data_IF_080520839185
#
_entry.id   IF_080520839185
#
_cell.length_a   1.000
_cell.length_b   1.000
_cell.length_c   1.000
_cell.angle_alpha   90.00
_cell.angle_beta   90.00
_cell.angle_gamma   90.00
#
_symmetry.space_group_name_H-M   'P 1'
#
loop_
_entity.id
_entity.type
_entity.pdbx_description
1 polymer ?
#
# COMPACT_ATOMS: atom_id res chain seq x y z
N UNK A 1 -3.13 10.96 -17.32
CA UNK A 1 -2.48 11.44 -16.57
C UNK A 1 -2.40 9.65 -16.22
N UNK A 2 -1.26 9.51 -15.98
CA UNK A 2 -1.02 8.12 -15.38
C UNK A 2 -1.71 8.12 -13.88
N UNK A 3 -2.28 6.92 -13.83
CA UNK A 3 -3.13 6.68 -12.84
C UNK A 3 -2.36 5.34 -11.70
N UNK A 4 -1.61 6.37 -11.27
CA UNK A 4 -0.85 5.60 -10.80
C UNK A 4 -1.00 5.11 -8.89
N UNK A 5 -1.21 3.98 -8.33
CA UNK A 5 -1.75 3.68 -6.99
C UNK A 5 0.09 3.30 -6.81
N UNK A 6 0.30 4.33 -5.59
CA UNK A 6 1.41 3.95 -4.25
C UNK A 6 0.94 3.31 -3.64
N UNK A 7 2.19 1.92 -3.29
CA UNK A 7 2.09 0.96 -2.17
C UNK A 7 3.06 0.86 -1.30
N UNK A 8 2.81 0.85 -0.31
CA UNK A 8 3.74 0.38 0.70
C UNK A 8 3.80 -0.67 1.29
N UNK A 9 4.77 -1.75 2.31
CA UNK A 9 3.94 -2.83 2.50
C UNK A 9 5.53 -3.58 3.06
N UNK A 10 5.01 -3.77 4.74
CA UNK A 10 5.90 -4.33 5.62
C UNK A 10 5.47 -5.71 5.65
N UNK A 11 6.94 -6.75 5.58
CA UNK A 11 6.59 -8.11 5.53
C UNK A 11 7.17 -8.58 7.01
N UNK A 12 6.48 -9.91 7.73
CA UNK A 12 6.66 -10.31 9.17
C UNK A 12 6.91 -11.83 8.52
N UNK A 13 8.00 -12.01 8.60
CA UNK A 13 8.15 -13.40 8.47
C UNK A 13 9.62 -13.91 9.22
N UNK A 14 10.11 -14.79 9.31
CA UNK A 14 11.50 -15.45 9.80
C UNK A 14 12.32 -14.44 8.79
N UNK A 15 13.95 -14.43 10.07
CA UNK A 15 14.52 -13.33 9.48
C UNK A 15 15.21 -13.99 7.59
N UNK A 16 15.09 -15.80 7.30
CA UNK A 16 15.79 -16.31 6.80
C UNK A 16 15.05 -15.60 5.76
N UNK A 17 13.45 -15.88 5.75
CA UNK A 17 12.77 -15.67 4.53
C UNK A 17 12.37 -14.61 4.25
N UNK A 18 12.63 -13.35 5.10
CA UNK A 18 12.42 -11.83 5.06
C UNK A 18 13.36 -11.57 3.79
N UNK A 19 14.58 -12.13 4.17
CA UNK A 19 16.44 -11.26 3.31
C UNK A 19 15.47 -12.25 1.87
N UNK A 20 15.22 -12.96 1.64
CA UNK A 20 14.65 -13.83 0.02
C UNK A 20 13.76 -13.03 -0.14
N UNK A 21 12.67 -12.76 0.57
CA UNK A 21 11.34 -11.22 -0.17
C UNK A 21 12.22 -10.47 -0.49
N UNK A 22 12.96 -9.71 0.65
CA UNK A 22 13.91 -8.42 -0.11
C UNK A 22 14.61 -9.01 -1.37
N UNK A 23 15.33 -10.15 -1.08
CA UNK A 23 15.76 -10.29 -2.69
C UNK A 23 15.33 -10.55 -3.54
N UNK A 24 14.14 -10.62 -3.53
CA UNK A 24 13.26 -11.42 -5.25
C UNK A 24 12.85 -9.82 -5.40
N UNK A 25 12.40 -8.83 -4.14
CA UNK A 25 11.92 -7.71 -5.27
C UNK A 25 13.01 -6.69 -5.83
N UNK A 26 14.29 -6.72 -4.85
CA UNK A 26 15.57 -6.37 -5.81
C UNK A 26 15.28 -6.41 -6.59
N UNK A 27 15.50 -7.75 -7.10
CA UNK A 27 15.80 -9.12 -8.53
C UNK A 27 14.48 -8.24 -9.81
N UNK A 28 13.44 -8.21 -8.56
CA UNK A 28 12.72 -7.38 -9.91
C UNK A 28 12.75 -5.72 -10.33
N UNK A 29 13.50 -5.38 -9.18
CA UNK A 29 13.99 -4.12 -9.52
C UNK A 29 15.10 -3.91 -10.53
N UNK A 30 16.05 -4.68 -10.58
CA UNK A 30 16.93 -4.46 -11.60
C UNK A 30 16.39 -4.83 -13.13
N UNK A 31 15.36 -6.22 -12.91
CA UNK A 31 14.97 -6.47 -14.11
C UNK A 31 13.92 -5.18 -14.95
N UNK A 32 13.23 -4.57 -14.03
CA UNK A 32 12.54 -3.39 -14.24
C UNK A 32 13.17 -2.17 -14.78
N UNK A 33 14.28 -2.36 -14.53
CA UNK A 33 15.18 -1.42 -15.03
C UNK A 33 15.58 -1.25 -16.35
N UNK A 34 16.51 -2.94 -16.51
CA UNK A 34 16.81 -3.44 -17.57
C UNK A 34 15.54 -3.29 -18.50
N UNK A 35 14.34 -3.86 -18.48
CA UNK A 35 13.51 -4.20 -19.39
C UNK A 35 12.52 -2.87 -19.58
N UNK A 36 12.57 -1.33 -19.22
CA UNK A 36 11.58 -0.73 -18.83
C UNK A 36 10.14 -1.16 -18.58
N UNK A 37 9.92 -2.14 -18.46
CA UNK A 37 8.54 -2.86 -17.92
C UNK A 37 8.32 -3.26 -16.61
N UNK A 38 6.95 -3.12 -16.02
CA UNK A 38 6.65 -3.82 -14.73
C UNK A 38 6.46 -5.42 -15.11
N UNK A 39 7.25 -6.03 -13.29
CA UNK A 39 7.48 -6.90 -13.02
C UNK A 39 6.73 -7.86 -12.10
N UNK A 40 7.04 -9.29 -12.43
CA UNK A 40 6.17 -10.54 -11.70
C UNK A 40 6.94 -11.14 -10.95
N UNK A 41 6.90 -11.81 -9.61
CA UNK A 41 7.41 -13.22 -9.17
C UNK A 41 6.86 -14.07 -10.59
N UNK A 42 7.90 -15.04 -10.97
CA UNK A 42 7.85 -16.58 -11.71
C UNK A 42 6.42 -17.12 -11.42
N UNK A 43 6.18 -17.16 -9.57
CA UNK A 43 5.38 -17.73 -9.35
C UNK A 43 3.83 -17.53 -9.54
N UNK A 44 4.01 -15.89 -9.30
CA UNK A 44 2.54 -15.42 -9.74
C UNK A 44 1.90 -15.92 -11.17
N UNK A 45 0.90 -16.48 -11.49
CA UNK A 45 -0.02 -16.67 -12.76
C UNK A 45 -0.68 -15.69 -12.92
N UNK A 46 -1.23 -14.88 -12.79
CA UNK A 46 -1.42 -14.34 -13.63
C UNK A 46 -1.23 -12.54 -13.51
N UNK A 47 -1.52 -11.99 -15.13
CA UNK A 47 -0.24 -11.12 -16.06
C UNK A 47 -1.20 -9.25 -15.86
N UNK A 48 -1.78 -9.18 -14.70
CA UNK A 48 -2.03 -7.51 -14.88
C UNK A 48 -2.03 -6.66 -13.84
N UNK A 49 -1.52 -7.47 -12.64
CA UNK A 49 -0.99 -7.02 -11.23
C UNK A 49 0.47 -6.18 -11.35
N UNK A 50 1.26 -6.51 -12.54
CA UNK A 50 2.91 -5.97 -12.06
C UNK A 50 3.21 -4.61 -10.96
N UNK A 51 4.40 -5.59 -10.58
CA UNK A 51 4.85 -4.07 -9.85
C UNK A 51 5.89 -2.93 -10.85
N UNK A 52 5.43 -1.85 -10.23
CA UNK A 52 6.64 -1.02 -10.92
C UNK A 52 7.47 0.39 -9.94
N UNK A 53 8.42 0.85 -10.36
CA UNK A 53 8.65 1.86 -9.62
C UNK A 53 9.59 1.16 -7.93
N UNK A 54 9.67 0.02 -8.07
CA UNK A 54 9.74 -0.88 -7.17
C UNK A 54 11.00 -0.21 -5.96
N UNK A 55 11.37 -0.07 -4.77
CA UNK A 55 11.98 0.53 -4.04
C UNK A 55 12.49 -0.20 -2.67
N UNK A 56 13.63 -0.70 -1.88
CA UNK A 56 12.94 -1.08 -0.72
C UNK A 56 14.15 -0.32 0.63
N UNK A 57 13.62 0.36 1.58
CA UNK A 57 14.50 1.22 2.31
C UNK A 57 13.88 1.15 3.84
N UNK A 58 14.31 0.93 4.81
CA UNK A 58 14.12 0.71 6.06
C UNK A 58 13.34 -0.29 6.07
N UNK A 59 13.29 -1.75 6.12
CA UNK A 59 12.35 -2.31 5.94
C UNK A 59 10.91 -2.11 5.40
N UNK A 60 10.97 -1.57 5.01
CA UNK A 60 9.32 -1.02 3.71
C UNK A 60 9.91 -1.32 2.29
N UNK A 61 8.96 -2.29 1.97
CA UNK A 61 8.77 -2.31 0.30
C UNK A 61 8.17 -0.82 -0.23
N UNK A 62 8.44 -0.35 -1.32
CA UNK A 62 7.81 0.55 -2.30
C UNK A 62 7.45 0.19 -3.59
N UNK A 63 6.61 0.54 -3.90
CA UNK A 63 6.07 0.59 -5.24
C UNK A 63 4.82 0.88 -6.23
N UNK A 64 4.89 1.00 -7.18
CA UNK A 64 3.85 1.33 -7.88
C UNK A 64 2.92 0.46 -8.62
N UNK A 65 1.87 0.71 -9.05
CA UNK A 65 0.64 -0.08 -9.84
C UNK A 65 -0.19 0.58 -10.77
N UNK A 66 -0.93 0.04 -11.70
CA UNK A 66 -1.78 0.77 -12.45
C UNK A 66 -3.34 0.47 -11.67
N UNK A 67 -3.82 2.29 -11.34
CA UNK A 67 -5.13 2.57 -10.78
C UNK A 67 -5.75 1.89 -9.34
N UNK A 68 -4.94 0.55 -9.21
CA UNK A 68 -5.90 -0.24 -8.00
C UNK A 68 -4.85 -0.97 -7.46
N UNK A 69 -4.36 -1.27 -6.02
CA UNK A 69 -3.33 -2.15 -5.22
C UNK A 69 -3.94 -3.56 -5.92
N UNK A 70 -2.53 -4.24 -6.42
CA UNK A 70 -2.78 -5.53 -6.17
C UNK A 70 -2.40 -6.48 -4.95
N UNK A 71 -3.43 -6.20 -4.23
CA UNK A 71 -2.64 -6.82 -2.65
C UNK A 71 -3.17 -8.45 -3.08
N UNK A 72 -3.35 -9.16 -3.62
CA UNK A 72 -4.48 -10.35 -3.89
C UNK A 72 -2.09 -11.34 -4.52
N UNK A 73 -1.74 -10.35 -4.99
CA UNK A 73 -0.13 -10.41 -5.01
C UNK A 73 0.49 -10.83 -4.51
N UNK A 74 0.46 -9.35 -3.56
CA UNK A 74 1.29 -9.79 -1.65
C UNK A 74 0.65 -11.10 -0.72
N UNK A 75 -0.41 -12.03 -1.53
CA UNK A 75 -0.81 -13.25 -0.59
C UNK A 75 -0.47 -14.17 -1.46
N UNK A 76 -0.27 -14.07 -2.48
CA UNK A 76 0.77 -15.31 -3.08
C UNK A 76 2.36 -15.31 -2.84
N UNK A 77 3.02 -14.02 -2.49
CA UNK A 77 4.35 -13.60 -2.35
C UNK A 77 3.96 -14.01 -0.65
N UNK A 78 3.35 -13.87 0.02
CA UNK A 78 3.12 -14.27 1.72
C UNK A 78 3.12 -15.55 2.04
N UNK A 79 2.32 -16.47 1.07
CA UNK A 79 2.16 -17.90 0.97
C UNK A 79 3.29 -18.42 0.93
N UNK A 80 3.73 -18.31 -0.60
CA UNK A 80 4.94 -18.82 -1.16
C UNK A 80 5.94 -18.69 -0.03
N UNK A 81 6.28 -17.66 0.42
CA UNK A 81 7.56 -17.48 1.70
C UNK A 81 7.32 -17.69 3.35
N UNK A 82 5.50 -18.15 3.86
CA UNK A 82 5.86 -18.29 5.19
C UNK A 82 5.41 -16.62 5.64
N UNK A 83 5.06 -15.85 5.41
CA UNK A 83 4.89 -14.04 5.61
C UNK A 83 3.61 -13.62 5.58
N UNK A 84 3.67 -12.83 7.04
CA UNK A 84 2.44 -11.60 7.27
C UNK A 84 2.74 -10.84 6.12
N UNK A 85 1.73 -9.41 6.04
CA UNK A 85 2.45 -8.15 5.99
C UNK A 85 1.30 -6.97 6.16
N UNK A 86 1.42 -6.01 5.95
CA UNK A 86 0.66 -5.21 6.47
C UNK A 86 0.84 -3.63 4.99
N UNK A 87 -0.03 -3.72 4.32
CA UNK A 87 0.02 -3.41 3.13
C UNK A 87 -0.73 -1.67 3.24
N UNK A 88 -0.39 -0.73 2.79
CA UNK A 88 -0.98 0.71 2.90
C UNK A 88 -0.93 0.98 0.89
N UNK A 89 -1.78 1.86 0.76
CA UNK A 89 -2.08 1.66 -1.00
C UNK A 89 -2.56 3.37 -0.71
N UNK A 90 -2.66 4.16 -1.79
CA UNK A 90 -3.21 5.25 -2.27
C UNK A 90 -3.25 5.47 -3.68
N UNK A 91 -4.10 6.32 -3.89
CA UNK A 91 -4.73 6.33 -5.46
C UNK A 91 -5.33 7.89 -5.40
N UNK A 92 -4.90 8.97 -4.82
CA UNK A 92 -5.34 10.30 -4.61
C UNK A 92 -6.41 10.55 -5.79
N UNK A 93 -5.89 10.72 -7.06
CA UNK A 93 -7.54 10.88 -8.14
C UNK A 93 -8.14 10.39 -8.00
N UNK A 94 -8.40 8.88 -8.08
CA UNK A 94 -10.06 8.04 -7.35
C UNK A 94 -10.38 7.83 -6.27
N UNK A 95 -9.34 8.82 -5.10
CA UNK A 95 -9.96 8.05 -3.62
C UNK A 95 -9.48 7.04 -3.52
N UNK A 96 -8.76 6.62 -3.64
CA UNK A 96 -8.35 4.52 -3.16
C UNK A 96 -7.72 5.42 -1.90
N UNK A 97 -7.64 5.14 -1.14
CA UNK A 97 -6.72 5.08 -0.22
C UNK A 97 -6.97 3.85 1.00
N UNK A 98 -6.43 3.00 1.84
CA UNK A 98 -6.66 1.92 2.33
C UNK A 98 -5.38 1.13 2.97
N UNK A 99 -5.80 -0.01 3.77
CA UNK A 99 -5.04 -0.88 4.44
C UNK A 99 -5.43 -2.13 4.01
N UNK A 100 -4.72 -3.22 3.74
CA UNK A 100 -4.88 -4.20 4.29
C UNK A 100 -3.82 -4.92 5.13
N UNK A 101 -4.16 -5.93 5.59
CA UNK A 101 -3.09 -7.06 6.43
C UNK A 101 -4.12 -7.94 6.40
N UNK A 102 -2.52 -8.82 6.39
CA UNK A 102 -2.55 -9.92 6.07
C UNK A 102 -2.13 -11.16 7.07
N UNK A 103 -2.41 -11.99 7.91
CA UNK A 103 -2.77 -12.69 9.04
C UNK A 103 -2.86 -13.81 9.84
N UNK A 104 -2.08 -14.67 9.62
CA UNK A 104 -2.80 -16.24 9.88
C UNK A 104 -3.91 -16.33 9.16
N UNK A 105 -3.59 -16.31 7.39
CA UNK A 105 -3.92 -16.95 6.69
C UNK A 105 -5.41 -16.02 6.16
N UNK A 106 -5.20 -15.14 6.92
CA UNK A 106 -6.49 -14.26 7.12
C UNK A 106 -6.63 -12.50 6.35
N UNK A 107 -6.77 -12.03 5.21
CA UNK A 107 -7.12 -10.79 4.71
C UNK A 107 -8.25 -10.04 5.46
N UNK A 108 -7.72 -8.96 5.62
CA UNK A 108 -8.45 -7.92 6.85
C UNK A 108 -8.18 -6.53 5.87
N UNK A 109 -9.08 -5.67 5.03
CA UNK A 109 -9.05 -4.74 4.78
C UNK A 109 -9.89 -3.43 4.60
N UNK A 110 -9.16 -2.11 4.99
CA UNK A 110 -9.84 -1.23 5.62
C UNK A 110 -9.47 0.10 4.59
N UNK A 111 -10.63 0.02 3.93
CA UNK A 111 -11.04 1.56 3.13
C UNK A 111 -11.03 2.71 3.40
N UNK A 112 -10.89 3.89 2.94
CA UNK A 112 -11.72 5.04 3.54
C UNK A 112 -12.65 5.19 1.79
N UNK A 113 -13.68 5.60 2.43
CA UNK A 113 -14.88 6.11 1.03
C UNK A 113 -14.80 7.41 0.79
N UNK A 114 -15.72 7.70 0.11
CA UNK A 114 -16.26 9.56 -0.19
C UNK A 114 -16.20 10.18 1.07
N UNK A 115 -16.69 9.49 1.78
CA UNK A 115 -17.71 10.56 3.04
C UNK A 115 -16.52 10.55 4.16
N UNK A 116 -15.49 9.86 3.80
CA UNK A 116 -13.93 10.12 4.58
C UNK A 116 -13.57 11.50 4.04
N UNK A 117 -12.88 11.13 3.18
CA UNK A 117 -12.86 12.94 1.87
C UNK A 117 -13.22 13.77 2.05
N UNK A 118 -14.52 13.51 2.40
CA UNK A 118 -15.77 15.10 2.51
C UNK A 118 -15.33 15.71 3.70
N UNK A 119 -13.95 15.34 5.20
CA UNK A 119 -13.91 15.57 6.29
C UNK A 119 -13.03 16.84 6.16
N UNK A 120 -12.17 16.95 4.99
CA UNK A 120 -11.62 17.89 5.31
C UNK A 120 -11.47 18.55 4.04
N UNK A 121 -10.22 19.93 4.47
CA UNK A 121 -10.66 20.57 2.76
C UNK A 121 -9.15 21.35 2.55
N UNK A 122 -8.99 21.54 1.64
CA UNK A 122 -8.00 22.29 1.07
C UNK A 122 -8.49 23.59 1.27
N UNK A 123 -7.72 24.73 2.30
CA UNK A 123 -7.29 25.79 2.20
C UNK A 123 -6.82 27.05 1.26
N UNK A 124 -7.72 27.33 0.21
CA UNK A 124 -7.08 28.21 -0.42
C UNK A 124 -5.96 29.51 -0.27
N UNK A 125 -6.33 29.70 1.03
CA UNK A 125 -5.80 31.26 1.74
C UNK A 125 -4.26 30.93 1.94
N UNK A 126 -4.27 29.77 2.53
CA UNK A 126 -2.95 29.67 3.53
C UNK A 126 -2.25 28.51 2.27
N UNK A 127 -2.73 27.69 1.40
CA UNK A 127 -2.64 26.43 0.63
C UNK A 127 -2.66 25.42 1.82
N UNK A 128 -2.83 24.89 3.05
CA UNK A 128 -3.30 24.26 4.23
C UNK A 128 -4.18 23.38 4.16
N UNK A 129 -4.30 21.56 4.35
CA UNK A 129 -5.86 21.06 4.67
C UNK A 129 -5.96 21.59 5.93
N UNK A 130 -7.62 21.35 6.24
CA UNK A 130 -8.36 22.05 7.42
C UNK A 130 -9.22 21.09 7.90
N UNK A 131 -8.92 20.03 9.13
CA UNK A 131 -9.38 18.89 9.54
C UNK A 131 -9.71 18.91 10.99
N UNK A 132 -10.90 19.19 11.42
CA UNK A 132 -10.92 18.78 12.57
C UNK A 132 -10.54 20.32 13.96
N UNK A 133 -10.37 22.08 12.95
CA UNK A 133 -10.06 22.50 13.39
C UNK A 133 -8.30 22.79 13.50
N UNK A 134 -7.76 22.15 13.02
CA UNK A 134 -6.22 21.93 12.66
C UNK A 134 -5.85 22.26 11.63
N UNK A 135 -4.63 22.71 11.19
CA UNK A 135 -4.18 22.96 9.63
C UNK A 135 -2.70 22.06 9.65
N UNK A 136 -3.11 21.33 8.45
CA UNK A 136 -2.20 20.42 8.11
C UNK A 136 -1.43 20.76 6.91
N UNK A 137 -0.02 20.41 6.33
CA UNK A 137 1.04 20.67 5.16
C UNK A 137 0.47 19.49 4.26
N UNK A 138 0.05 18.23 4.14
CA UNK A 138 -0.48 17.16 3.59
C UNK A 138 -1.82 16.45 3.62
N UNK A 139 -2.49 16.07 3.21
CA UNK A 139 -4.09 15.26 3.23
C UNK A 139 -3.54 13.82 3.56
N UNK A 140 -2.27 13.57 3.33
CA UNK A 140 -1.91 11.83 3.61
C UNK A 140 -2.05 12.10 5.12
N UNK A 141 -1.36 12.71 5.85
CA UNK A 141 -1.76 13.04 7.54
C UNK A 141 -3.18 13.05 7.94
N UNK A 142 -4.15 13.34 7.12
CA UNK A 142 -5.37 13.04 7.77
C UNK A 142 -6.01 11.77 7.29
N UNK A 143 -5.48 11.25 6.21
CA UNK A 143 -5.99 9.85 5.45
C UNK A 143 -5.16 9.40 6.66
N UNK A 144 -4.45 9.40 6.67
CA UNK A 144 -3.72 8.36 7.79
C UNK A 144 -4.22 7.92 9.36
N UNK A 145 -5.06 9.43 10.17
CA UNK A 145 -5.30 9.52 11.33
C UNK A 145 -7.29 9.32 10.66
N UNK A 146 -7.57 9.17 9.58
CA UNK A 146 -8.77 8.50 9.39
C UNK A 146 -8.81 6.97 9.34
N UNK A 147 -7.87 6.80 8.67
CA UNK A 147 -7.76 4.94 8.71
C UNK A 147 -7.47 4.14 9.39
N UNK A 148 -6.61 4.95 10.65
CA UNK A 148 -6.29 4.58 12.09
C UNK A 148 -7.63 3.96 13.17
N UNK A 149 -8.14 5.17 12.61
CA UNK A 149 -9.80 5.36 13.89
C UNK A 149 -10.99 4.49 13.21
N UNK A 150 -11.09 4.20 11.85
CA UNK A 150 -11.80 3.23 11.02
C UNK A 150 -11.17 1.50 11.65
N UNK A 151 -9.80 0.54 11.52
CA UNK A 151 -9.39 0.06 12.21
C UNK A 151 -9.45 -0.23 13.69
N UNK A 152 -9.35 1.01 14.49
CA UNK A 152 -9.71 0.63 15.94
C UNK A 152 -11.27 0.67 16.16
N UNK A 153 -12.23 1.61 15.34
CA UNK A 153 -13.46 1.07 15.19
C UNK A 153 -13.68 -0.76 14.95
N UNK A 154 -13.42 -0.91 14.14
CA UNK A 154 -13.26 -2.60 13.41
C UNK A 154 -13.24 -3.44 15.01
N UNK A 155 -11.67 -3.41 15.21
CA UNK A 155 -11.46 -4.10 16.63
C UNK A 155 -11.87 -4.30 17.42
N UNK A 156 -12.77 -3.03 18.44
CA UNK A 156 -14.05 -2.79 18.96
C UNK A 156 -14.68 -3.64 18.58
N UNK A 157 -15.51 -4.05 17.19
CA UNK A 157 -16.52 -4.63 17.08
C UNK A 157 -16.75 -6.13 16.87
N UNK A 158 -15.69 -6.71 16.82
CA UNK A 158 -14.83 -7.75 16.69
C UNK A 158 -14.86 -8.87 18.26
#
# INVERSE_FOLDING_TARGET
MANWCSNSVVFQAEPAQLSKIQSLFLQLAALAESTGEGQLPSFIHEQEGYFFDIGWEEDVLFYATRWVPNTDYLIEVAEFFGAEFKHYYAQTSNSVYGVATYQDGVLTITDLNNSDFDLYNLDPDSGLYQFEGQSYESSEEILDILIERKQQINDLTD
#
